data_IF_658157637373
#
_entry.id   IF_658157637373
#
_cell.length_a   1.000
_cell.length_b   1.000
_cell.length_c   1.000
_cell.angle_alpha   90.00
_cell.angle_beta   90.00
_cell.angle_gamma   90.00
#
_symmetry.space_group_name_H-M   'P 1'
#
loop_
_entity.id
_entity.type
_entity.pdbx_description
1 polymer ?
#
# COMPACT_ATOMS: atom_id res chain seq x y z
N UNK A 1 -48.60 12.95 1.14
CA UNK A 1 -47.08 12.95 0.29
C UNK A 1 -46.10 12.04 0.86
N UNK A 2 -46.11 11.06 0.48
CA UNK A 2 -44.30 10.05 1.04
C UNK A 2 -43.51 10.92 0.19
N UNK A 3 -42.17 11.54 0.72
CA UNK A 3 -41.36 11.83 -0.45
C UNK A 3 -40.25 10.24 -0.15
N UNK A 4 -40.25 9.29 -1.51
CA UNK A 4 -39.29 8.17 -2.14
C UNK A 4 -37.85 9.30 -1.58
N UNK A 5 -37.06 8.90 -0.49
CA UNK A 5 -35.85 9.42 -0.38
C UNK A 5 -35.14 8.27 -1.35
N UNK A 6 -35.16 8.33 -2.67
CA UNK A 6 -33.84 7.43 -3.18
C UNK A 6 -32.80 7.91 -3.07
N UNK A 7 -32.22 6.85 -1.97
CA UNK A 7 -30.98 6.31 -1.49
C UNK A 7 -30.08 6.38 -3.03
N UNK A 8 -29.53 7.00 -3.63
CA UNK A 8 -28.53 6.53 -4.69
C UNK A 8 -27.50 6.24 -3.90
N UNK A 9 -27.03 4.77 -4.41
CA UNK A 9 -25.86 3.85 -4.28
C UNK A 9 -25.01 4.59 -5.27
N UNK A 10 -24.22 5.44 -4.60
CA UNK A 10 -22.79 5.82 -5.45
C UNK A 10 -21.76 4.26 -5.64
N UNK A 11 -21.82 3.93 -6.80
CA UNK A 11 -21.22 2.53 -6.95
C UNK A 11 -19.61 3.31 -6.98
N UNK A 12 -18.90 2.41 -6.28
CA UNK A 12 -17.33 2.83 -6.72
C UNK A 12 -17.45 2.70 -8.17
N UNK A 13 -16.19 3.19 -8.96
CA UNK A 13 -15.45 3.33 -10.41
C UNK A 13 -15.23 2.35 -10.55
N UNK A 14 -14.32 2.08 -9.48
CA UNK A 14 -13.15 1.00 -9.22
C UNK A 14 -13.33 0.33 -8.12
N UNK A 15 -13.82 -1.21 -8.75
CA UNK A 15 -14.31 -2.04 -7.32
C UNK A 15 -13.88 -3.37 -8.03
N UNK A 16 -12.48 -4.33 -7.02
CA UNK A 16 -12.39 -5.55 -7.16
C UNK A 16 -12.56 -6.12 -5.97
N UNK A 17 -13.13 -7.93 -6.37
CA UNK A 17 -13.73 -8.53 -4.92
C UNK A 17 -12.06 -9.66 -5.00
N UNK A 18 -12.49 -10.22 -4.23
CA UNK A 18 -11.78 -11.30 -3.43
C UNK A 18 -11.03 -12.35 -4.65
N UNK A 19 -11.71 -12.50 -5.74
CA UNK A 19 -11.32 -13.62 -7.07
C UNK A 19 -10.41 -12.94 -7.48
N UNK A 20 -10.66 -11.79 -8.08
CA UNK A 20 -9.31 -10.58 -8.59
C UNK A 20 -8.10 -10.75 -7.99
N UNK A 21 -8.79 -10.00 -6.49
CA UNK A 21 -7.18 -9.58 -5.89
C UNK A 21 -6.38 -11.30 -5.28
N UNK A 22 -7.35 -12.10 -5.02
CA UNK A 22 -6.19 -13.38 -4.92
C UNK A 22 -5.19 -13.99 -5.98
N UNK A 23 -6.32 -13.46 -7.09
CA UNK A 23 -5.28 -13.87 -8.44
C UNK A 23 -3.79 -13.14 -9.11
N UNK A 24 -3.09 -13.34 -8.74
CA UNK A 24 -1.55 -12.81 -8.84
C UNK A 24 -1.94 -12.31 -10.37
N UNK A 25 -2.19 -13.06 -11.31
CA UNK A 25 -2.01 -12.88 -13.31
C UNK A 25 -3.16 -11.71 -13.42
N UNK A 26 -4.30 -11.52 -12.54
CA UNK A 26 -5.43 -10.51 -12.39
C UNK A 26 -4.75 -9.26 -12.05
N UNK A 27 -4.41 -9.42 -10.30
CA UNK A 27 -4.07 -8.11 -9.59
C UNK A 27 -2.57 -7.24 -9.99
N UNK A 28 -1.62 -8.47 -10.84
CA UNK A 28 -0.52 -7.85 -10.47
C UNK A 28 -0.35 -6.99 -11.57
N UNK A 29 -1.34 -6.80 -13.31
CA UNK A 29 -0.69 -5.68 -14.17
C UNK A 29 -1.44 -5.25 -13.77
N UNK A 30 -2.51 -4.60 -12.60
CA UNK A 30 -3.14 -3.46 -12.31
C UNK A 30 -2.81 -2.63 -11.26
N UNK A 31 -2.20 -1.36 -12.05
CA UNK A 31 -2.01 -0.30 -11.00
C UNK A 31 -2.62 0.65 -10.78
N UNK A 32 -2.17 1.23 -9.55
CA UNK A 32 -2.53 2.61 -9.31
C UNK A 32 -1.29 3.68 -9.23
N UNK A 33 -1.89 4.79 -9.64
CA UNK A 33 -0.80 5.68 -9.51
C UNK A 33 -1.48 7.29 -8.95
N UNK A 34 -1.55 7.85 -7.55
CA UNK A 34 -1.64 8.61 -7.37
C UNK A 34 -0.46 9.73 -7.03
N UNK A 35 -0.62 11.15 -7.94
CA UNK A 35 -0.01 12.25 -7.67
C UNK A 35 -0.11 13.53 -6.67
N UNK A 36 0.81 14.47 -6.18
CA UNK A 36 0.68 15.41 -5.47
C UNK A 36 0.41 17.01 -6.51
N UNK A 37 0.51 16.53 -7.42
CA UNK A 37 0.99 17.71 -8.93
C UNK A 37 2.01 18.61 -8.56
N UNK A 38 2.62 18.03 -7.29
CA UNK A 38 4.44 18.55 -7.52
C UNK A 38 5.22 17.85 -7.59
N UNK A 39 5.01 16.61 -8.88
CA UNK A 39 6.29 15.97 -9.03
C UNK A 39 6.28 14.57 -8.27
N UNK A 40 6.17 14.64 -7.02
CA UNK A 40 5.90 13.61 -6.37
C UNK A 40 4.81 12.79 -6.24
N UNK A 41 4.66 11.09 -6.34
CA UNK A 41 3.76 10.30 -6.45
C UNK A 41 4.18 8.79 -6.13
N UNK A 42 2.60 8.05 -5.77
CA UNK A 42 2.74 6.53 -5.33
C UNK A 42 2.50 6.08 -6.02
N UNK A 43 2.76 4.96 -6.55
CA UNK A 43 2.59 3.87 -8.09
C UNK A 43 2.89 2.81 -6.75
N UNK A 44 1.83 1.19 -7.35
CA UNK A 44 2.20 0.46 -7.29
C UNK A 44 0.85 -0.93 -7.66
N UNK A 45 0.89 -2.06 -7.93
CA UNK A 45 0.03 -2.66 -7.73
C UNK A 45 -1.34 -2.48 -7.08
N UNK A 46 -2.11 -2.88 -7.46
CA UNK A 46 -3.77 -2.69 -6.35
C UNK A 46 -3.49 -4.00 -5.37
N UNK A 47 -2.29 -5.22 -5.15
CA UNK A 47 -1.98 -5.93 -4.33
C UNK A 47 -1.17 -5.48 -3.60
N UNK A 48 -0.40 -4.35 -3.95
CA UNK A 48 0.53 -3.23 -3.17
C UNK A 48 1.65 -4.12 -3.39
N UNK A 49 2.14 -4.99 -4.60
CA UNK A 49 3.47 -5.26 -5.03
C UNK A 49 4.14 -4.43 -5.56
N UNK A 50 5.42 -4.28 -5.44
CA UNK A 50 5.80 -3.24 -6.52
C UNK A 50 6.98 -4.00 -7.43
N UNK A 51 6.39 -4.35 -8.87
CA UNK A 51 6.80 -5.06 -9.89
C UNK A 51 7.62 -4.28 -10.68
N UNK A 52 7.81 -2.97 -10.73
CA UNK A 52 8.19 -1.65 -11.72
C UNK A 52 9.69 -1.30 -10.74
N UNK A 53 10.61 -0.76 -11.71
CA UNK A 53 11.77 0.10 -10.98
C UNK A 53 10.86 1.59 -10.25
N UNK A 54 9.87 2.15 -11.12
CA UNK A 54 9.45 3.31 -10.75
C UNK A 54 8.32 2.83 -9.41
N UNK A 55 7.77 2.02 -9.17
CA UNK A 55 6.90 1.74 -8.34
C UNK A 55 7.53 2.16 -6.62
N UNK A 56 6.71 2.39 -5.96
CA UNK A 56 6.90 3.17 -4.34
C UNK A 56 5.77 3.78 -4.07
N UNK A 57 5.83 3.60 -2.47
CA UNK A 57 4.97 3.94 -1.55
C UNK A 57 5.05 5.61 -1.64
N UNK A 58 6.16 6.12 -1.40
CA UNK A 58 6.59 7.65 -1.69
C UNK A 58 7.78 7.94 -2.59
N UNK A 59 7.51 8.56 -3.60
CA UNK A 59 8.30 9.06 -4.26
C UNK A 59 8.67 10.54 -5.07
N UNK A 60 9.54 10.92 -4.65
CA UNK A 60 9.54 12.26 -4.73
C UNK A 60 10.38 13.23 -5.95
N UNK A 61 10.77 13.86 -6.12
CA UNK A 61 11.42 14.59 -6.98
C UNK A 61 12.82 15.38 -5.64
N UNK A 62 13.96 15.14 -5.72
CA UNK A 62 15.16 15.88 -5.33
C UNK A 62 16.40 16.52 -6.06
N UNK A 63 15.56 17.66 -6.37
CA UNK A 63 16.19 18.58 -6.77
C UNK A 63 17.80 19.01 -6.83
N UNK A 64 18.04 19.09 -5.16
CA UNK A 64 19.51 18.92 -4.85
C UNK A 64 20.06 17.83 -5.24
N UNK A 65 19.60 16.70 -5.61
CA UNK A 65 20.20 15.36 -6.32
C UNK A 65 20.32 15.64 -7.66
N UNK A 66 19.31 15.64 -8.37
CA UNK A 66 19.34 15.61 -9.76
C UNK A 66 18.00 16.20 -10.05
N UNK A 67 18.00 16.19 -11.42
CA UNK A 67 16.48 15.91 -12.33
C UNK A 67 15.71 14.58 -11.98
N UNK A 68 15.73 13.78 -11.91
CA UNK A 68 14.90 12.29 -11.62
C UNK A 68 14.22 12.47 -10.29
N UNK A 69 13.26 11.71 -9.96
CA UNK A 69 12.33 11.25 -8.65
C UNK A 69 13.12 10.15 -8.34
N UNK A 70 12.99 10.01 -7.06
CA UNK A 70 13.73 9.19 -5.31
C UNK A 70 12.72 8.22 -5.17
N UNK A 71 12.87 7.30 -5.13
CA UNK A 71 12.17 6.34 -4.00
C UNK A 71 12.67 6.21 -3.05
N UNK A 72 11.71 7.06 -1.92
CA UNK A 72 12.00 7.15 -0.31
C UNK A 72 12.08 6.14 0.55
N UNK A 73 10.19 5.46 0.79
CA UNK A 73 10.04 4.15 0.76
C UNK A 73 9.05 3.77 0.02
N UNK A 74 9.93 2.68 -0.76
CA UNK A 74 9.30 1.22 -1.52
C UNK A 74 7.78 0.92 -1.15
N UNK A 75 7.87 0.23 0.00
CA UNK A 75 6.43 -0.52 0.68
C UNK A 75 6.41 -0.69 2.03
N UNK A 76 5.39 -0.85 2.98
CA UNK A 76 5.50 -0.88 3.84
C UNK A 76 4.69 -2.12 4.31
N UNK A 77 5.03 -2.79 4.87
CA UNK A 77 4.41 -4.19 5.21
C UNK A 77 3.76 -3.90 6.95
N UNK A 78 2.30 -4.72 6.75
CA UNK A 78 1.67 -5.18 7.84
C UNK A 78 1.57 -6.03 8.16
N UNK A 79 1.37 -6.51 9.63
CA UNK A 79 1.50 -7.54 9.88
C UNK A 79 0.53 -7.45 11.18
N UNK A 80 -0.67 -8.34 11.13
CA UNK A 80 -1.96 -8.46 12.42
C UNK A 80 -1.63 -9.32 13.24
N UNK A 81 -1.74 -9.18 14.22
CA UNK A 81 -1.14 -10.21 15.64
C UNK A 81 -2.42 -10.20 16.60
N UNK A 82 -2.87 -11.24 16.35
CA UNK A 82 -3.86 -11.75 17.44
C UNK A 82 -3.62 -13.03 18.25
N UNK A 83 -3.68 -13.69 19.55
CA UNK A 83 -3.49 -14.58 19.94
C UNK A 83 -1.87 -14.90 19.70
N UNK A 84 -1.29 -14.39 19.76
CA UNK A 84 0.43 -14.57 19.29
C UNK A 84 0.11 -15.43 17.67
N UNK A 85 -0.72 -15.21 16.77
CA UNK A 85 -0.47 -15.70 15.40
C UNK A 85 -0.24 -14.58 14.80
N UNK A 86 0.87 -14.88 13.75
CA UNK A 86 1.12 -13.38 13.42
C UNK A 86 1.23 -13.77 11.94
N UNK A 87 -0.10 -12.42 11.09
CA UNK A 87 -0.31 -12.79 9.83
C UNK A 87 0.17 -11.34 9.05
N UNK A 88 1.44 -12.06 8.20
CA UNK A 88 2.02 -10.58 7.57
C UNK A 88 1.19 -10.43 5.90
N UNK A 89 0.46 -9.15 5.85
CA UNK A 89 -0.57 -8.66 4.90
C UNK A 89 0.47 -8.26 3.54
N UNK A 90 1.82 -8.43 3.60
CA UNK A 90 2.65 -8.22 2.42
C UNK A 90 3.05 -8.57 1.17
N UNK A 91 3.56 -8.01 0.22
CA UNK A 91 3.89 -9.01 -1.15
C UNK A 91 4.97 -8.10 -1.55
N UNK A 92 5.87 -9.23 -1.60
CA UNK A 92 6.85 -8.86 -2.64
C UNK A 92 7.59 -9.74 -3.92
N UNK A 93 8.33 -9.27 -4.79
CA UNK A 93 8.10 -10.06 -6.00
C UNK A 93 9.82 -10.15 -6.08
N UNK A 94 10.43 -11.48 -6.12
CA UNK A 94 11.75 -11.81 -5.64
C UNK A 94 11.87 -12.55 -7.09
N UNK A 95 13.19 -13.14 -7.66
CA UNK A 95 14.02 -13.86 -8.74
C UNK A 95 13.26 -14.55 -9.09
N UNK A 96 12.86 -15.22 -9.92
CA UNK A 96 12.06 -16.66 -11.04
C UNK A 96 10.66 -16.21 -10.39
N UNK A 97 10.13 -15.28 -10.29
CA UNK A 97 8.67 -14.95 -9.75
C UNK A 97 8.12 -15.60 -9.01
N UNK A 98 8.69 -15.66 -7.64
CA UNK A 98 8.63 -15.93 -6.51
C UNK A 98 8.00 -14.48 -5.69
N UNK A 99 7.17 -15.11 -4.71
CA UNK A 99 6.14 -13.74 -4.04
C UNK A 99 5.97 -14.78 -2.80
N UNK A 100 6.88 -13.56 -1.54
CA UNK A 100 6.27 -14.00 -0.03
C UNK A 100 6.72 -12.02 -0.03
N UNK A 101 5.73 -12.15 1.58
CA UNK A 101 4.92 -13.19 1.92
C UNK A 101 3.49 -13.59 1.00
N UNK A 102 2.34 -14.08 1.06
CA UNK A 102 1.43 -14.35 0.86
C UNK A 102 -0.17 -13.43 1.16
N UNK A 103 0.63 -12.53 1.50
CA UNK A 103 -0.51 -11.61 2.10
C UNK A 103 -1.56 -11.05 1.37
N UNK A 104 -1.41 -10.95 -0.62
CA UNK A 104 -2.52 -11.14 -1.12
C UNK A 104 -4.02 -11.87 -0.78
N UNK A 105 -3.57 -13.01 -0.45
CA UNK A 105 -4.57 -14.10 -0.27
C UNK A 105 -5.62 -13.86 1.27
N UNK A 106 -5.19 -12.51 1.76
CA UNK A 106 -6.22 -12.12 2.86
C UNK A 106 -7.14 -11.03 2.07
N UNK A 107 -7.02 -10.26 1.08
CA UNK A 107 -7.70 -9.23 0.80
C UNK A 107 -9.16 -9.99 -0.03
N UNK A 108 -10.50 -9.06 0.63
CA UNK A 108 -11.02 -9.49 -0.01
C UNK A 108 -11.51 -8.81 -0.79
N UNK A 109 -11.44 -7.25 -0.94
CA UNK A 109 -11.75 -6.29 -1.77
C UNK A 109 -10.97 -4.90 -1.71
N UNK A 110 -11.02 -4.56 -2.94
CA UNK A 110 -9.78 -3.03 -3.27
C UNK A 110 -11.27 -2.57 -4.29
N UNK A 111 -11.02 -1.12 -3.47
CA UNK A 111 -11.42 -0.15 -4.34
C UNK A 111 -10.80 1.17 -4.32
N UNK A 112 -11.15 1.75 -5.53
CA UNK A 112 -10.83 3.09 -5.71
C UNK A 112 -12.06 4.38 -6.22
N UNK A 113 -12.69 4.96 -5.39
CA UNK A 113 -13.66 6.03 -5.83
C UNK A 113 -12.55 7.40 -5.37
N UNK A 114 -12.47 7.69 -4.45
CA UNK A 114 -11.63 8.97 -3.81
C UNK A 114 -9.94 8.52 -3.40
N UNK A 115 -9.82 7.40 -2.93
CA UNK A 115 -8.28 7.29 -2.42
C UNK A 115 -8.64 5.52 -2.37
N UNK A 116 -7.66 4.71 -2.88
CA UNK A 116 -7.53 3.78 -2.66
C UNK A 116 -7.62 3.06 -1.44
N UNK A 117 -8.44 1.94 -1.68
CA UNK A 117 -9.05 1.03 -0.30
C UNK A 117 -9.01 -0.08 -0.11
N UNK A 118 -8.01 -1.06 0.72
CA UNK A 118 -8.22 -2.30 0.30
C UNK A 118 -8.66 -3.25 1.59
N UNK A 119 -9.39 -3.78 1.81
CA UNK A 119 -10.00 -4.71 2.73
C UNK A 119 -9.67 -5.89 3.17
N UNK A 120 -8.76 -5.95 3.66
CA UNK A 120 -8.46 -7.39 4.61
C UNK A 120 -9.09 -8.40 5.37
N UNK A 121 -9.09 -9.47 5.55
CA UNK A 121 -9.65 -10.11 6.82
C UNK A 121 -8.84 -11.54 7.09
N UNK A 122 -8.09 -11.25 7.62
CA UNK A 122 -7.49 -12.19 8.45
C UNK A 122 -7.93 -13.07 9.94
N UNK A 123 -7.45 -13.80 10.17
CA UNK A 123 -7.63 -14.34 11.95
C UNK A 123 -8.89 -13.88 12.65
N UNK A 124 -10.00 -13.88 12.04
CA UNK A 124 -11.21 -13.06 12.43
C UNK A 124 -11.41 -11.74 12.78
N UNK A 125 -10.23 -10.83 12.12
CA UNK A 125 -10.13 -9.24 12.06
C UNK A 125 -10.80 -8.86 10.61
N UNK A 126 -11.07 -8.25 10.62
CA UNK A 126 -11.16 -7.08 9.33
C UNK A 126 -10.73 -5.74 9.46
N UNK A 127 -9.88 -5.44 8.37
CA UNK A 127 -8.98 -4.65 8.11
C UNK A 127 -9.34 -3.46 7.20
N UNK A 128 -9.26 -2.67 7.31
CA UNK A 128 -9.29 -1.53 6.35
C UNK A 128 -8.27 -0.38 6.11
N UNK A 129 -7.44 -0.60 5.04
CA UNK A 129 -5.92 0.41 4.43
C UNK A 129 -6.69 1.27 3.66
N UNK A 130 -6.72 3.00 4.13
CA UNK A 130 -6.88 3.70 2.77
C UNK A 130 -5.63 4.29 2.37
N UNK A 131 -5.50 4.88 1.65
CA UNK A 131 -3.94 5.64 1.03
C UNK A 131 -4.43 6.82 0.37
N UNK A 132 -4.03 8.12 1.19
CA UNK A 132 -4.30 9.42 0.61
C UNK A 132 -2.96 10.02 -0.05
N UNK A 133 -2.70 10.56 -0.58
CA UNK A 133 -1.50 11.35 -0.84
C UNK A 133 -1.52 13.03 -1.02
N UNK A 134 -1.01 13.42 -0.35
CA UNK A 134 -1.30 14.67 -0.45
C UNK A 134 -0.78 15.97 -1.36
N UNK A 135 -2.11 16.42 -1.39
CA UNK A 135 -1.60 17.71 -2.79
C UNK A 135 -0.72 18.77 -2.44
N UNK A 136 0.14 19.08 -3.20
CA UNK A 136 1.19 20.01 -3.07
C UNK A 136 2.43 19.76 -2.06
N UNK A 137 1.96 18.30 -1.01
CA UNK A 137 3.13 18.04 -0.22
C UNK A 137 3.46 16.50 -0.75
N UNK A 138 5.06 16.21 -0.05
CA UNK A 138 5.65 15.18 -0.41
C UNK A 138 4.97 13.97 0.84
N UNK A 139 3.96 13.80 1.10
CA UNK A 139 3.46 13.56 1.97
C UNK A 139 2.42 11.97 1.57
N UNK A 140 2.23 10.74 2.28
CA UNK A 140 1.19 10.00 2.08
C UNK A 140 1.01 9.35 3.81
N UNK A 141 -0.26 9.57 3.71
CA UNK A 141 -1.50 9.84 4.94
C UNK A 141 -1.91 8.25 4.60
N UNK A 142 -1.49 7.21 6.06
CA UNK A 142 -2.17 5.84 5.58
C UNK A 142 -3.17 5.63 6.56
N UNK A 143 -4.54 5.04 6.43
CA UNK A 143 -5.12 5.15 7.53
C UNK A 143 -5.56 3.53 7.88
N UNK A 144 -5.44 3.12 8.87
CA UNK A 144 -6.03 1.74 9.01
C UNK A 144 -6.81 1.54 9.99
N UNK A 145 -8.57 0.81 9.84
CA UNK A 145 -9.55 0.86 10.94
C UNK A 145 -9.89 -0.11 10.30
N UNK A 146 -9.87 -0.61 11.82
CA UNK A 146 -10.16 -1.69 12.35
C UNK A 146 -11.85 -1.87 12.73
N UNK A 147 -12.50 -2.67 11.21
CA UNK A 147 -13.87 -2.89 11.24
C UNK A 147 -14.69 -3.91 11.76
N UNK A 148 -13.47 -4.54 12.07
CA UNK A 148 -14.05 -5.88 13.08
C UNK A 148 -13.37 -7.17 14.13
N UNK A 149 -13.32 -7.79 15.32
CA UNK A 149 -12.24 -8.56 15.23
C UNK A 149 -13.28 -8.87 16.97
N UNK A 150 -12.46 -10.29 16.90
CA UNK A 150 -13.16 -10.49 18.46
C UNK A 150 -12.36 -10.59 19.75
N UNK A 151 -11.28 -10.38 19.14
CA UNK A 151 -10.01 -9.88 20.33
C UNK A 151 -9.20 -8.51 20.23
N UNK A 152 -8.30 -8.34 21.40
CA UNK A 152 -7.22 -7.21 21.14
C UNK A 152 -6.54 -7.76 19.96
N UNK A 153 -5.99 -6.54 19.30
CA UNK A 153 -5.21 -6.72 17.61
C UNK A 153 -4.18 -5.69 18.03
N UNK A 154 -2.91 -6.53 17.06
CA UNK A 154 -2.02 -5.69 17.31
C UNK A 154 -1.67 -5.20 15.87
N UNK A 155 -1.28 -4.66 15.69
CA UNK A 155 -1.02 -4.17 14.39
C UNK A 155 0.60 -3.50 14.16
N UNK A 156 1.35 -4.89 13.48
CA UNK A 156 3.03 -3.64 13.24
C UNK A 156 2.95 -3.35 11.96
N UNK A 157 3.76 -2.53 11.96
CA UNK A 157 4.18 -2.21 10.97
C UNK A 157 5.98 -1.93 10.81
N UNK A 158 6.38 -2.62 9.46
CA UNK A 158 7.53 -2.43 8.84
C UNK A 158 7.66 -1.85 7.69
N UNK A 159 8.54 -0.15 7.66
CA UNK A 159 8.61 0.46 6.40
C UNK A 159 9.66 -0.08 5.44
N UNK A 160 9.78 -0.21 4.50
CA UNK A 160 11.27 -0.85 3.97
C UNK A 160 11.40 0.68 2.67
N UNK A 161 12.43 1.40 3.46
CA UNK A 161 13.20 2.43 3.19
C UNK A 161 14.06 2.03 2.12
N UNK A 162 13.88 2.97 1.10
CA UNK A 162 14.93 2.87 -0.36
C UNK A 162 15.40 4.59 -0.40
N UNK A 163 16.59 4.72 -1.36
CA UNK A 163 17.28 5.60 -1.85
C UNK A 163 17.87 5.74 -2.73
N UNK A 164 16.85 5.47 -3.86
CA UNK A 164 17.54 5.13 -5.02
C UNK A 164 16.55 5.61 -6.20
N UNK A 165 17.36 6.40 -7.23
CA UNK A 165 16.54 6.55 -8.37
C UNK A 165 15.41 5.74 -9.11
N UNK A 166 14.37 6.19 -9.77
CA UNK A 166 13.27 5.63 -10.41
C UNK A 166 14.12 4.61 -11.51
N UNK A 167 15.29 5.03 -12.00
CA UNK A 167 15.94 4.42 -13.19
C UNK A 167 16.66 3.20 -12.25
N UNK A 168 17.21 3.01 -11.49
CA UNK A 168 18.21 2.26 -10.65
C UNK A 168 17.27 1.61 -9.69
N UNK A 169 17.92 -0.20 -9.61
CA UNK A 169 17.04 -1.33 -8.47
C UNK A 169 18.68 -0.78 -7.25
N UNK A 170 17.90 -0.92 -5.98
CA UNK A 170 18.06 -0.53 -5.06
C UNK A 170 19.04 -2.61 -4.54
N UNK A 171 20.77 -1.82 -4.23
CA UNK A 171 21.36 -3.09 -4.10
C UNK A 171 21.65 -3.32 -2.48
N UNK A 172 22.34 -4.20 -2.42
CA UNK A 172 22.69 -4.49 -0.42
C UNK A 172 23.63 -3.28 -0.15
N UNK A 173 23.11 -2.57 1.09
CA UNK A 173 24.24 -1.36 1.44
C UNK A 173 24.56 -1.59 2.89
N UNK A 174 25.78 -2.28 3.22
CA UNK A 174 26.04 -2.33 5.01
C UNK A 174 26.32 -1.35 5.12
N UNK A 175 26.76 0.00 4.27
CA UNK A 175 26.88 1.30 5.31
C UNK A 175 25.80 2.24 5.36
N UNK A 176 24.55 1.95 5.27
CA UNK A 176 23.89 2.70 5.13
C UNK A 176 23.10 3.14 6.84
N UNK A 177 23.49 3.90 6.89
CA UNK A 177 22.99 4.76 8.25
C UNK A 177 21.56 3.70 8.59
N UNK A 178 21.53 3.13 10.18
CA UNK A 178 20.82 2.54 10.62
C UNK A 178 20.22 3.41 12.05
N UNK A 179 20.67 4.86 12.05
CA UNK A 179 20.29 5.58 12.80
C UNK A 179 18.82 6.59 12.47
N UNK A 180 18.14 6.63 13.74
CA UNK A 180 16.73 6.91 13.24
C UNK A 180 16.56 8.30 14.74
N UNK A 181 16.14 9.45 14.59
CA UNK A 181 15.17 10.49 15.35
C UNK A 181 13.74 9.79 15.73
N UNK A 182 13.12 10.01 16.89
CA UNK A 182 11.45 9.86 17.27
C UNK A 182 11.35 11.36 17.50
N UNK A 183 10.84 12.01 17.39
CA UNK A 183 10.04 13.20 17.39
C UNK A 183 8.76 13.36 17.45
N UNK A 184 8.69 13.16 19.11
CA UNK A 184 7.14 13.56 19.81
C UNK A 184 6.42 14.92 19.51
#
# INVERSE_FOLDING_TARGET
KHKLKTKYKIMSYLKFDKTLMTNLEESLPREILRTNRSGAYHCTTIADCNTRKYHGLLVIPVPELDDENHVLLSSLDETVIQHGAEFNLGLHKYQGDNYSPNGHKYIREFECEKVPTTIYRVGGVVLKKEKLFVHHENRILIRYTLLDAHSATTLRLRPFLAFRSVREYTHENSQASREYQVVT
#
